data_IF_114998105353
#
_entry.id   IF_114998105353
#
_cell.length_a   1.000
_cell.length_b   1.000
_cell.length_c   1.000
_cell.angle_alpha   90.00
_cell.angle_beta   90.00
_cell.angle_gamma   90.00
#
_symmetry.space_group_name_H-M   'P 1'
#
loop_
_entity.id
_entity.type
_entity.pdbx_description
1 polymer ?
#
# COMPACT_ATOMS: atom_id res chain seq x y z
N UNK A 1 -19.98 9.88 11.71
CA UNK A 1 -19.54 8.44 11.16
C UNK A 1 -17.81 9.16 10.74
N UNK A 2 -16.58 8.76 11.68
CA UNK A 2 -15.16 8.94 11.31
C UNK A 2 -14.85 8.32 9.84
N UNK A 3 -13.92 8.73 9.83
CA UNK A 3 -12.92 7.76 8.45
C UNK A 3 -12.88 6.78 8.78
N UNK A 4 -12.12 6.34 9.73
CA UNK A 4 -12.21 5.00 10.14
C UNK A 4 -13.18 4.25 10.35
N UNK A 5 -14.02 4.71 10.93
CA UNK A 5 -15.84 3.79 11.04
C UNK A 5 -15.98 3.30 9.26
N UNK A 6 -15.89 4.32 8.71
CA UNK A 6 -16.55 4.06 7.40
C UNK A 6 -15.42 3.17 6.55
N UNK A 7 -14.45 3.11 6.79
CA UNK A 7 -13.48 1.78 6.43
C UNK A 7 -13.79 0.52 7.37
N UNK A 8 -13.92 0.23 8.04
CA UNK A 8 -14.40 -0.81 8.73
C UNK A 8 -16.08 -1.46 7.95
N UNK A 9 -16.67 -0.50 8.07
CA UNK A 9 -18.22 -0.46 7.51
C UNK A 9 -17.98 -1.33 6.12
N UNK A 10 -17.34 -0.76 5.36
CA UNK A 10 -17.11 -1.14 3.57
C UNK A 10 -16.18 -2.12 3.73
N UNK A 11 -15.05 -2.11 4.57
CA UNK A 11 -14.21 -3.83 4.12
C UNK A 11 -14.19 -4.82 5.40
N UNK A 12 -15.21 -4.34 5.52
CA UNK A 12 -15.60 -5.48 6.94
C UNK A 12 -14.16 -5.62 7.86
N UNK A 13 -13.33 -4.69 7.96
CA UNK A 13 -12.17 -4.65 8.88
C UNK A 13 -12.45 -5.06 10.61
N UNK A 14 -11.31 -5.54 11.34
CA UNK A 14 -11.10 -5.14 12.40
C UNK A 14 -10.52 -3.60 12.55
N UNK A 15 -11.04 -3.16 13.92
CA UNK A 15 -10.60 -2.03 14.88
C UNK A 15 -9.38 -1.89 14.43
N UNK A 16 -8.68 -2.69 14.72
CA UNK A 16 -7.11 -2.58 14.09
C UNK A 16 -6.77 -2.98 13.01
N UNK A 17 -7.36 -3.49 11.59
CA UNK A 17 -7.48 -3.52 10.56
C UNK A 17 -7.67 -2.33 9.23
N UNK A 18 -8.38 -1.82 10.67
CA UNK A 18 -9.02 -0.19 9.73
C UNK A 18 -7.64 1.35 10.10
N UNK A 19 -7.33 0.92 11.33
CA UNK A 19 -5.98 1.82 11.77
C UNK A 19 -4.83 1.77 11.05
N UNK A 20 -4.47 0.11 10.75
CA UNK A 20 -3.53 -0.62 9.66
C UNK A 20 -3.07 0.15 8.15
N UNK A 21 -4.89 0.31 7.72
CA UNK A 21 -5.01 0.47 6.34
C UNK A 21 -5.19 1.85 6.16
N UNK A 22 -5.39 2.63 6.95
CA UNK A 22 -5.18 4.57 7.08
C UNK A 22 -3.32 4.66 7.13
N UNK A 23 -2.46 3.83 7.95
CA UNK A 23 -0.97 3.94 7.89
C UNK A 23 -0.74 3.58 6.34
N UNK A 24 -1.18 2.09 6.18
CA UNK A 24 -1.03 1.80 4.46
C UNK A 24 -0.89 2.80 3.45
N UNK A 25 -2.00 3.83 3.26
CA UNK A 25 -2.54 4.68 2.63
C UNK A 25 -1.01 5.79 2.97
N UNK A 26 -1.35 5.95 4.31
CA UNK A 26 -0.07 7.20 4.42
C UNK A 26 1.09 7.05 3.89
N UNK A 27 1.97 5.57 4.07
CA UNK A 27 3.16 5.18 3.56
C UNK A 27 3.15 5.08 2.00
N UNK A 28 2.40 4.69 1.48
CA UNK A 28 2.13 4.14 -0.14
C UNK A 28 1.97 5.54 -0.49
N UNK A 29 1.55 6.68 0.09
CA UNK A 29 1.78 8.14 -0.64
C UNK A 29 2.79 8.78 -0.47
N UNK A 30 3.65 8.42 0.55
CA UNK A 30 4.35 9.24 1.12
C UNK A 30 5.82 8.50 0.12
N UNK A 31 5.57 6.90 -0.02
CA UNK A 31 6.64 6.79 -0.84
C UNK A 31 6.72 7.01 -2.27
N UNK A 32 5.25 7.17 -3.30
CA UNK A 32 5.18 7.59 -4.42
C UNK A 32 5.41 8.66 -4.66
N UNK A 33 5.56 9.59 -3.54
CA UNK A 33 6.04 11.10 -3.79
C UNK A 33 7.48 11.21 -3.62
N UNK A 34 8.45 9.97 -2.85
CA UNK A 34 9.77 9.98 -2.70
C UNK A 34 10.55 9.35 -4.11
N UNK A 35 9.45 8.48 -5.05
CA UNK A 35 9.89 7.72 -5.81
C UNK A 35 9.84 9.08 -7.19
N UNK A 36 9.07 10.14 -6.86
CA UNK A 36 9.44 11.49 -8.07
C UNK A 36 10.77 12.21 -8.19
N UNK A 37 11.51 12.24 -6.80
CA UNK A 37 12.60 12.82 -6.93
C UNK A 37 13.90 12.54 -7.79
N UNK A 38 13.79 11.21 -8.26
CA UNK A 38 14.66 11.22 -9.33
C UNK A 38 14.63 11.82 -10.39
N UNK A 39 13.06 11.53 -10.26
CA UNK A 39 12.58 12.45 -11.87
C UNK A 39 12.98 13.99 -12.03
N UNK A 40 13.14 14.91 -10.58
CA UNK A 40 13.30 16.29 -10.60
C UNK A 40 15.13 16.24 -10.73
N UNK A 41 15.77 15.14 -10.15
CA UNK A 41 17.16 15.20 -10.24
C UNK A 41 17.57 14.56 -11.61
N UNK A 42 16.95 14.39 -12.30
CA UNK A 42 17.18 13.90 -13.81
C UNK A 42 17.21 14.92 -14.75
N UNK A 43 15.97 16.24 -14.25
CA UNK A 43 15.64 17.66 -14.95
C UNK A 43 17.29 18.35 -14.41
N UNK A 44 17.12 18.52 -13.36
CA UNK A 44 18.29 19.40 -12.79
C UNK A 44 19.76 18.73 -13.56
N UNK A 45 19.92 17.32 -14.11
CA UNK A 45 20.81 17.12 -14.03
C UNK A 45 21.21 17.65 -15.92
N UNK A 46 20.20 17.38 -16.51
CA UNK A 46 19.69 17.73 -18.14
C UNK A 46 20.01 19.30 -17.79
N UNK A 47 19.86 20.01 -17.29
CA UNK A 47 19.72 21.58 -16.93
C UNK A 47 20.82 21.74 -16.80
N UNK A 48 21.46 21.15 -16.01
CA UNK A 48 23.40 21.52 -15.49
C UNK A 48 24.13 21.14 -16.51
N UNK A 49 23.69 20.23 -17.30
CA UNK A 49 24.70 20.16 -18.23
C UNK A 49 24.57 20.93 -19.65
N UNK A 50 23.26 21.33 -20.30
CA UNK A 50 23.23 22.13 -20.90
C UNK A 50 23.98 23.63 -20.72
N UNK A 51 23.75 23.94 -19.57
CA UNK A 51 24.88 25.36 -18.92
C UNK A 51 25.95 25.22 -18.82
N UNK A 52 26.39 23.78 -18.68
CA UNK A 52 27.77 23.61 -19.34
C UNK A 52 28.64 23.27 -17.81
N UNK A 53 28.00 23.35 -16.45
CA UNK A 53 27.78 23.82 -15.17
C UNK A 53 28.34 22.16 -14.66
N UNK A 54 28.19 21.22 -14.93
CA UNK A 54 27.79 19.66 -14.73
C UNK A 54 29.18 19.17 -13.82
N UNK A 55 30.10 19.36 -14.24
CA UNK A 55 31.70 19.44 -13.58
C UNK A 55 32.24 19.71 -12.57
N UNK A 56 31.26 20.88 -12.26
CA UNK A 56 31.04 21.71 -10.84
C UNK A 56 30.67 21.36 -9.95
N UNK A 57 29.63 20.73 -10.66
CA UNK A 57 28.35 20.12 -9.42
C UNK A 57 28.50 18.18 -9.22
N UNK A 58 29.52 17.63 -9.88
CA UNK A 58 29.31 16.19 -10.35
C UNK A 58 29.33 15.95 -8.71
N UNK A 59 29.92 16.55 -7.76
CA UNK A 59 29.58 15.54 -6.25
C UNK A 59 28.51 15.69 -5.84
N UNK A 60 27.80 17.18 -5.63
CA UNK A 60 26.99 17.91 -5.63
C UNK A 60 25.53 16.76 -5.71
N UNK A 61 25.62 16.15 -7.60
CA UNK A 61 24.92 15.25 -7.59
C UNK A 61 24.72 13.91 -7.23
N UNK A 62 26.17 13.02 -7.16
CA UNK A 62 26.27 12.03 -6.55
C UNK A 62 25.82 12.02 -5.44
N UNK A 63 25.89 13.15 -4.27
CA UNK A 63 25.37 12.67 -3.22
C UNK A 63 24.08 13.33 -3.00
N UNK A 64 23.34 13.69 -4.27
CA UNK A 64 21.93 13.77 -4.09
C UNK A 64 21.06 12.52 -4.76
N UNK A 65 21.62 11.94 -5.69
CA UNK A 65 21.64 10.52 -5.68
C UNK A 65 21.43 9.10 -4.62
N UNK A 66 22.41 9.71 -3.98
CA UNK A 66 22.69 8.18 -2.86
C UNK A 66 21.62 8.43 -1.70
N UNK A 67 21.11 10.06 -1.42
CA UNK A 67 20.34 10.22 -0.70
C UNK A 67 18.85 10.02 -1.09
N UNK A 68 18.58 9.90 -2.40
CA UNK A 68 17.20 9.34 -2.99
C UNK A 68 16.91 8.22 -2.70
N UNK A 69 18.28 7.39 -3.32
CA UNK A 69 18.27 5.70 -2.63
C UNK A 69 17.89 5.61 -1.31
N UNK A 70 18.41 5.89 -0.60
CA UNK A 70 18.29 5.95 0.99
C UNK A 70 16.76 6.41 1.17
N UNK A 71 16.01 7.21 0.95
CA UNK A 71 14.96 7.81 0.98
C UNK A 71 13.90 6.50 0.35
N UNK A 72 14.52 6.52 -0.76
CA UNK A 72 13.61 5.08 -1.61
C UNK A 72 12.82 4.14 -0.44
N UNK A 73 14.63 3.95 -0.56
CA UNK A 73 14.69 2.10 0.29
C UNK A 73 13.95 1.91 1.87
N UNK A 74 14.22 3.68 2.75
CA UNK A 74 13.59 3.29 3.76
C UNK A 74 11.88 3.90 3.39
N UNK A 75 11.55 4.73 2.72
CA UNK A 75 10.13 4.38 2.48
C UNK A 75 9.29 3.42 1.49
N UNK A 76 10.13 2.59 1.20
CA UNK A 76 9.79 1.38 0.60
C UNK A 76 9.77 0.67 1.62
N UNK A 77 10.43 0.15 2.15
CA UNK A 77 10.25 -0.33 3.65
C UNK A 77 9.51 -0.34 4.44
N UNK A 78 9.16 1.03 4.88
CA UNK A 78 7.87 1.45 6.06
C UNK A 78 6.32 0.92 4.72
N UNK A 79 6.29 0.98 4.09
CA UNK A 79 5.14 0.79 3.25
C UNK A 79 5.10 -0.71 3.17
N UNK A 80 6.09 -1.54 2.85
CA UNK A 80 6.28 -2.77 3.17
C UNK A 80 5.14 -3.63 4.06
N UNK A 81 6.22 -3.23 5.25
CA UNK A 81 6.05 -3.45 6.57
C UNK A 81 4.21 -2.82 6.89
N UNK A 82 3.75 -1.73 6.40
CA UNK A 82 2.12 -1.39 6.82
C UNK A 82 1.78 -1.91 5.89
N UNK A 83 1.79 -2.08 4.68
CA UNK A 83 0.67 -2.58 3.89
C UNK A 83 0.92 -4.06 3.68
N UNK A 84 1.39 -5.14 3.79
CA UNK A 84 1.88 -6.58 3.94
C UNK A 84 2.14 -7.41 5.17
N UNK A 85 2.54 -6.69 5.96
CA UNK A 85 2.30 -7.29 7.61
C UNK A 85 1.39 -7.21 8.24
N UNK A 86 0.44 -5.90 8.48
CA UNK A 86 -1.06 -5.72 8.53
C UNK A 86 -1.97 -6.56 8.09
N UNK A 87 -1.60 -6.76 6.43
CA UNK A 87 -3.05 -7.07 6.11
C UNK A 87 -2.75 -9.12 6.45
N UNK A 88 -1.37 -9.44 6.23
CA UNK A 88 -1.04 -10.94 6.56
C UNK A 88 -1.75 -11.18 8.23
N UNK A 89 -1.64 -10.33 9.32
CA UNK A 89 -2.35 -10.24 10.29
C UNK A 89 -4.02 -10.66 10.24
N UNK A 90 -4.92 -9.06 9.80
CA UNK A 90 -5.88 -9.06 9.63
C UNK A 90 -6.22 -10.49 8.81
N UNK A 91 -5.95 -10.64 7.98
CA UNK A 91 -5.82 -12.10 7.32
C UNK A 91 -6.26 -13.52 8.29
N UNK A 92 -4.94 -13.95 9.01
CA UNK A 92 -5.03 -14.64 9.98
C UNK A 92 -6.25 -14.16 10.97
N UNK A 93 -6.78 -13.41 11.50
CA UNK A 93 -7.70 -12.92 12.11
C UNK A 93 -9.30 -13.95 11.32
N UNK A 94 -9.31 -13.20 10.35
CA UNK A 94 -10.45 -13.61 9.23
C UNK A 94 -10.88 -15.29 9.02
N UNK A 95 -9.34 -15.71 8.89
CA UNK A 95 -9.64 -17.31 8.73
C UNK A 95 -9.91 -17.68 10.11
N UNK A 96 -9.67 -17.47 11.49
CA UNK A 96 -10.09 -18.15 12.40
C UNK A 96 -11.64 -17.62 12.77
N UNK A 97 -11.72 -16.37 12.41
CA UNK A 97 -13.11 -16.20 12.78
C UNK A 97 -14.39 -16.82 12.04
N UNK A 98 -13.70 -17.18 10.89
CA UNK A 98 -14.51 -17.86 9.85
C UNK A 98 -14.87 -19.35 10.09
N UNK A 99 -13.74 -19.58 10.31
CA UNK A 99 -13.69 -21.37 11.31
C UNK A 99 -14.26 -21.31 12.55
N UNK A 100 -14.09 -20.63 13.23
CA UNK A 100 -15.15 -20.55 14.43
C UNK A 100 -16.30 -20.44 14.20
N UNK A 101 -16.85 -19.72 13.21
CA UNK A 101 -18.11 -19.73 12.58
C UNK A 101 -18.63 -20.48 12.15
N UNK A 102 -18.40 -21.69 11.60
CA UNK A 102 -18.12 -22.23 10.38
C UNK A 102 -18.32 -23.76 11.61
N UNK A 103 -17.29 -23.46 12.86
CA UNK A 103 -17.89 -24.77 14.11
C UNK A 103 -18.83 -24.83 14.94
N UNK A 104 -19.89 -23.37 15.04
CA UNK A 104 -21.22 -23.58 15.61
C UNK A 104 -22.46 -24.05 14.39
N UNK A 105 -22.09 -23.93 13.33
CA UNK A 105 -23.10 -24.75 12.53
C UNK A 105 -23.39 -25.89 12.77
N UNK A 106 -24.97 -26.33 12.63
CA UNK A 106 -24.85 -27.61 12.80
C UNK A 106 -24.62 -28.80 11.56
N UNK A 107 -24.31 -29.68 12.20
CA UNK A 107 -24.12 -31.04 11.19
C UNK A 107 -24.84 -31.05 9.76
N UNK A 108 -25.92 -31.23 9.34
CA UNK A 108 -27.03 -30.70 8.69
C UNK A 108 -26.64 -29.91 7.20
N UNK A 109 -26.27 -28.82 7.78
CA UNK A 109 -25.50 -27.47 6.96
C UNK A 109 -24.58 -28.61 5.94
N UNK A 110 -23.44 -29.33 6.72
CA UNK A 110 -22.33 -29.28 5.97
C UNK A 110 -22.83 -30.63 4.93
N UNK A 111 -24.09 -31.01 4.79
CA UNK A 111 -24.40 -32.51 4.16
C UNK A 111 -25.54 -31.59 3.15
N UNK A 112 -25.56 -30.04 2.97
CA UNK A 112 -26.53 -29.45 2.05
C UNK A 112 -25.32 -28.52 0.81
N UNK A 113 -23.82 -28.63 1.41
CA UNK A 113 -23.25 -27.64 0.83
C UNK A 113 -21.94 -28.93 0.75
N UNK A 114 -21.22 -28.13 -0.27
CA UNK A 114 -20.30 -28.75 -1.18
C UNK A 114 -19.19 -28.34 0.04
N UNK A 115 -17.93 -29.41 0.54
CA UNK A 115 -17.05 -29.15 1.40
C UNK A 115 -15.71 -28.49 0.40
N UNK A 116 -15.99 -28.63 -0.97
CA UNK A 116 -14.44 -28.13 -1.71
C UNK A 116 -15.06 -26.90 -2.35
N UNK A 117 -16.33 -26.58 -1.72
CA UNK A 117 -16.77 -24.83 -2.01
C UNK A 117 -16.56 -23.89 -0.39
N UNK A 118 -16.42 -24.68 0.70
CA UNK A 118 -16.52 -24.04 1.63
C UNK A 118 -14.64 -24.09 2.02
N UNK A 119 -13.91 -25.13 1.45
CA UNK A 119 -12.52 -25.01 1.64
C UNK A 119 -11.83 -24.14 0.70
N UNK A 120 -12.61 -23.59 -0.48
CA UNK A 120 -12.21 -22.31 -1.76
C UNK A 120 -12.56 -21.28 -1.14
N UNK A 121 -13.61 -21.16 -0.36
CA UNK A 121 -13.87 -19.89 0.54
C UNK A 121 -12.73 -19.67 1.44
N UNK A 122 -12.36 -20.70 2.41
CA UNK A 122 -11.34 -20.01 3.07
C UNK A 122 -10.49 -19.86 2.70
N UNK A 123 -9.76 -20.60 2.40
CA UNK A 123 -8.26 -20.25 1.98
C UNK A 123 -8.09 -19.75 0.37
N UNK A 124 -9.21 -19.00 -0.43
CA UNK A 124 -9.06 -19.03 -1.89
C UNK A 124 -9.60 -17.35 -2.02
N UNK A 125 -10.83 -17.23 -1.40
CA UNK A 125 -11.52 -15.98 -1.21
C UNK A 125 -10.77 -15.05 -0.82
N UNK A 126 -10.69 -15.39 0.68
CA UNK A 126 -9.60 -14.75 2.00
C UNK A 126 -8.14 -14.50 1.63
N UNK A 127 -7.52 -15.42 0.59
CA UNK A 127 -5.99 -15.30 0.09
C UNK A 127 -6.35 -14.16 -1.07
N UNK A 128 -7.25 -13.93 -1.93
CA UNK A 128 -7.77 -12.80 -2.93
C UNK A 128 -7.88 -11.66 -2.36
N UNK A 129 -9.04 -11.62 -1.22
CA UNK A 129 -8.88 -10.44 0.14
C UNK A 129 -8.03 -9.54 0.48
N UNK A 130 -6.75 -10.81 0.94
CA UNK A 130 -5.25 -10.63 1.51
C UNK A 130 -4.75 -9.55 0.15
N UNK A 131 -4.57 -10.36 -1.07
CA UNK A 131 -3.81 -9.72 -1.89
C UNK A 131 -4.96 -8.35 -2.44
N UNK A 132 -6.21 -7.92 -2.30
CA UNK A 132 -6.38 -6.42 -2.29
C UNK A 132 -6.08 -5.93 -1.26
N UNK A 133 -6.19 -5.99 -0.19
CA UNK A 133 -5.84 -5.18 0.81
C UNK A 133 -4.06 -4.76 1.21
N UNK A 134 -2.94 -5.51 0.95
CA UNK A 134 -1.90 -6.08 1.12
C UNK A 134 -1.39 -4.79 -0.07
N UNK A 135 -1.93 -4.99 -1.86
CA UNK A 135 -1.30 -4.07 -2.69
C UNK A 135 -2.65 -3.45 -3.41
N UNK A 136 -3.86 -3.98 -3.73
CA UNK A 136 -4.42 -3.08 -4.63
C UNK A 136 -4.80 -1.94 -4.15
N UNK A 137 -5.57 -1.82 -2.96
CA UNK A 137 -6.39 -1.04 -2.17
C UNK A 137 -5.62 0.29 -1.96
N UNK A 138 -4.35 -0.05 -1.08
CA UNK A 138 -3.46 1.02 -0.43
C UNK A 138 -3.09 2.24 -1.64
N UNK A 139 -1.94 1.51 -2.73
CA UNK A 139 -1.97 1.70 -3.85
C UNK A 139 -2.90 2.70 -4.91
N UNK A 140 -4.20 1.98 -5.26
CA UNK A 140 -5.04 2.75 -5.77
C UNK A 140 -5.05 4.07 -5.15
N UNK A 141 -5.55 4.48 -4.09
CA UNK A 141 -5.42 5.48 -3.12
C UNK A 141 -4.60 6.61 -3.31
N UNK A 142 -3.41 5.77 -2.79
CA UNK A 142 -1.76 6.87 -2.97
C UNK A 142 -1.96 6.71 -4.18
N UNK A 143 -1.94 6.44 -5.67
CA UNK A 143 -1.68 7.00 -7.09
C UNK A 143 -2.63 7.93 -7.03
N UNK A 144 -3.99 8.14 -6.98
CA UNK A 144 -4.71 8.97 -6.91
C UNK A 144 -4.07 10.13 -6.02
N UNK A 145 -4.00 10.72 -4.87
CA UNK A 145 -3.71 11.68 -4.40
C UNK A 145 -2.10 12.03 -4.80
N UNK A 146 -1.25 11.15 -5.23
CA UNK A 146 0.00 11.49 -5.94
C UNK A 146 -0.09 12.11 -7.15
N UNK A 147 -0.65 11.68 -7.96
CA UNK A 147 -1.16 12.05 -9.19
C UNK A 147 -1.75 13.42 -9.11
N UNK A 148 -2.53 13.81 -8.14
CA UNK A 148 -3.60 15.07 -8.32
C UNK A 148 -2.55 15.43 -7.55
N UNK A 149 -2.01 15.58 -6.85
CA UNK A 149 -0.28 16.79 -6.36
C UNK A 149 0.55 17.26 -7.08
N UNK A 150 0.77 16.15 -7.86
CA UNK A 150 1.73 16.19 -9.40
C UNK A 150 1.27 17.39 -10.42
N UNK A 151 -0.16 16.91 -10.53
CA UNK A 151 -0.74 17.63 -11.20
C UNK A 151 -1.13 19.21 -11.02
N UNK A 152 -1.60 19.30 -9.62
CA UNK A 152 -1.18 21.01 -9.17
C UNK A 152 -0.11 21.45 -9.05
N UNK A 153 0.48 21.11 -8.99
CA UNK A 153 2.32 21.37 -9.13
C UNK A 153 2.43 22.21 -10.23
N UNK A 154 2.48 20.94 -11.21
CA UNK A 154 2.45 21.77 -12.54
C UNK A 154 1.49 22.49 -13.13
N UNK A 155 0.79 22.72 -12.49
CA UNK A 155 0.02 24.05 -12.73
C UNK A 155 0.14 25.11 -12.56
N UNK A 156 1.10 25.09 -11.31
CA UNK A 156 1.23 26.21 -10.08
C UNK A 156 2.72 26.46 -11.08
N UNK A 157 3.58 26.00 -11.74
CA UNK A 157 4.85 26.10 -12.25
C UNK A 157 4.36 26.86 -13.48
#
# INVERSE_FOLDING_TARGET
MTFKEKLQHKYALSEQGAKDMIHAFISATISNIVLMFPVGMLYLLVKNYMEGTLKEKGILFAAGCLICLILIGVTTYIQYNATFLSTYVESGVRRITLAEKLRKIPLSFFGKKDLADLTNTMLGDVATTEQMFSHYVPQFYASIISTCLIAVSLFFY
#
